data_IF_850797289048
#
_entry.id   IF_850797289048
#
_cell.length_a   1.000
_cell.length_b   1.000
_cell.length_c   1.000
_cell.angle_alpha   90.00
_cell.angle_beta   90.00
_cell.angle_gamma   90.00
#
_symmetry.space_group_name_H-M   'P 1'
#
loop_
_entity.id
_entity.type
_entity.pdbx_description
1 polymer ?
#
# COMPACT_ATOMS: atom_id res chain seq x y z
N UNK A 1 -4.35 -17.55 -13.24
CA UNK A 1 -4.57 -15.93 -13.89
C UNK A 1 -5.07 -15.24 -12.85
N UNK A 2 -3.95 -14.84 -12.32
CA UNK A 2 -3.87 -13.72 -11.22
C UNK A 2 -4.55 -11.88 -12.09
N UNK A 3 -6.03 -11.68 -11.28
CA UNK A 3 -5.91 -10.44 -11.66
C UNK A 3 -5.32 -9.49 -10.93
N UNK A 4 -4.41 -8.88 -11.37
CA UNK A 4 -3.99 -7.75 -10.73
C UNK A 4 -4.82 -6.47 -10.96
N UNK A 5 -5.48 -5.65 -9.94
CA UNK A 5 -6.12 -4.74 -9.99
C UNK A 5 -4.77 -3.30 -10.13
N UNK A 6 -5.12 -2.91 -11.08
CA UNK A 6 -3.78 -1.81 -11.17
C UNK A 6 -4.37 -0.20 -10.80
N UNK A 7 -4.42 -0.85 -9.41
CA UNK A 7 -4.83 0.38 -8.40
C UNK A 7 -3.13 1.24 -8.78
N UNK A 8 -3.14 2.25 -9.17
CA UNK A 8 -1.74 3.14 -9.00
C UNK A 8 -1.94 3.69 -7.85
N UNK A 9 -1.62 4.04 -6.71
CA UNK A 9 -1.64 4.28 -5.29
C UNK A 9 -0.25 4.89 -5.18
N UNK A 10 0.53 6.21 -6.13
CA UNK A 10 1.52 6.99 -5.86
C UNK A 10 0.85 7.88 -4.76
N UNK A 11 1.48 8.13 -3.74
CA UNK A 11 1.26 9.79 -2.77
C UNK A 11 0.77 11.05 -3.80
N UNK A 12 -0.44 11.18 -3.52
CA UNK A 12 -0.39 12.95 -4.07
C UNK A 12 0.98 13.46 -3.93
N UNK A 13 0.62 14.63 -5.11
CA UNK A 13 1.98 15.24 -5.49
C UNK A 13 2.19 16.42 -4.28
N UNK A 14 3.25 16.97 -3.73
CA UNK A 14 3.39 17.70 -2.45
C UNK A 14 2.85 17.51 -1.05
N UNK A 15 3.27 16.28 -1.27
CA UNK A 15 3.49 15.06 0.00
C UNK A 15 4.97 15.18 0.80
N UNK A 16 4.81 14.95 2.21
CA UNK A 16 6.21 14.88 2.76
C UNK A 16 6.82 13.41 3.06
N UNK A 17 7.63 12.50 1.58
CA UNK A 17 7.64 11.23 2.41
C UNK A 17 8.47 10.55 3.39
N UNK A 18 7.55 10.44 4.49
CA UNK A 18 8.12 9.96 5.61
C UNK A 18 9.32 8.55 5.66
N UNK A 19 8.98 7.11 4.86
CA UNK A 19 9.33 6.22 4.89
C UNK A 19 8.59 5.17 3.76
N UNK A 20 9.57 4.28 2.85
CA UNK A 20 9.01 3.55 1.51
C UNK A 20 9.54 2.45 2.69
N UNK A 21 8.06 1.56 2.14
CA UNK A 21 8.34 0.00 2.48
C UNK A 21 8.06 -0.77 1.22
N UNK A 22 9.12 -1.91 1.15
CA UNK A 22 9.09 -3.00 0.38
C UNK A 22 8.25 -4.01 0.31
N UNK A 23 7.40 -4.20 -0.85
CA UNK A 23 6.82 -5.15 -0.92
C UNK A 23 7.83 -6.79 -0.50
N UNK A 24 7.72 -7.68 0.52
CA UNK A 24 8.32 -9.02 0.59
C UNK A 24 7.68 -9.97 0.85
N UNK A 25 8.25 -11.26 0.85
CA UNK A 25 7.82 -12.90 0.97
C UNK A 25 7.45 -12.59 2.24
N UNK A 26 7.44 -11.99 3.35
CA UNK A 26 7.20 -11.89 4.66
C UNK A 26 6.16 -11.21 5.23
N UNK A 27 6.23 -10.16 4.60
CA UNK A 27 5.00 -9.06 4.60
C UNK A 27 3.65 -9.66 3.73
N UNK A 28 2.49 -8.64 3.81
CA UNK A 28 1.25 -9.08 3.03
C UNK A 28 1.32 -8.27 1.82
N UNK A 29 2.25 -6.96 2.13
CA UNK A 29 2.05 -6.45 1.12
C UNK A 29 1.86 -6.89 -0.29
N UNK A 30 0.91 -6.04 -0.95
CA UNK A 30 0.77 -6.51 -2.65
C UNK A 30 1.72 -5.75 -3.46
N UNK A 31 2.43 -4.38 -3.36
CA UNK A 31 3.43 -3.67 -3.98
C UNK A 31 4.28 -3.21 -2.73
N UNK A 32 5.23 -2.40 -2.87
CA UNK A 32 5.78 -1.82 -2.66
C UNK A 32 4.76 -0.11 -2.29
N UNK A 33 4.77 0.30 -0.81
CA UNK A 33 4.36 1.66 -0.27
C UNK A 33 5.14 3.06 0.19
N UNK A 34 4.32 3.72 0.23
CA UNK A 34 4.94 5.18 0.70
C UNK A 34 4.12 5.40 1.85
N UNK A 35 4.48 5.79 3.00
CA UNK A 35 4.28 6.49 4.62
C UNK A 35 4.57 8.29 4.27
N UNK A 36 3.06 9.20 4.13
CA UNK A 36 3.71 10.38 3.76
C UNK A 36 2.69 11.30 4.94
N UNK A 37 3.59 12.61 4.81
CA UNK A 37 2.96 13.25 5.57
C UNK A 37 1.41 14.25 4.70
N UNK A 38 0.72 14.62 4.49
CA UNK A 38 -0.57 14.74 3.98
C UNK A 38 -1.15 15.31 5.21
N UNK A 39 -0.97 17.15 5.37
CA UNK A 39 -1.89 18.41 5.68
C UNK A 39 -1.64 17.95 7.58
N UNK A 40 -0.57 17.78 7.80
CA UNK A 40 -0.09 17.24 9.14
C UNK A 40 -0.20 15.99 10.10
N UNK A 41 -1.15 14.95 8.66
CA UNK A 41 -1.88 13.90 9.17
C UNK A 41 -0.79 12.78 8.22
N UNK A 42 -0.47 11.35 9.25
CA UNK A 42 0.83 10.41 8.40
C UNK A 42 -0.03 9.51 8.31
N UNK A 43 -0.16 9.66 6.75
CA UNK A 43 -1.06 8.92 5.78
C UNK A 43 -0.22 7.88 5.96
N UNK A 44 -0.79 6.17 5.58
CA UNK A 44 0.00 5.31 4.73
C UNK A 44 -1.56 4.34 3.80
N UNK A 45 -0.94 4.13 2.85
CA UNK A 45 -2.43 3.47 1.96
C UNK A 45 -1.95 1.99 1.64
N UNK A 46 -1.72 1.00 2.15
CA UNK A 46 -1.51 -0.86 1.99
C UNK A 46 -2.69 -1.08 1.05
N UNK A 47 -1.62 -1.99 -0.13
CA UNK A 47 -2.28 -2.74 -0.62
C UNK A 47 -2.41 -4.36 -0.23
N UNK A 48 -2.82 -4.84 0.58
CA UNK A 48 -2.68 -6.60 1.37
C UNK A 48 -3.14 -7.25 0.48
N UNK A 49 -2.04 -8.55 0.35
CA UNK A 49 -2.59 -9.94 -0.78
C UNK A 49 -3.22 -10.52 1.10
N UNK A 50 -4.39 -10.96 0.81
CA UNK A 50 -4.61 -12.00 1.89
C UNK A 50 -4.15 -13.30 1.95
N UNK A 51 -4.05 -14.06 3.10
CA UNK A 51 -3.37 -15.24 3.11
C UNK A 51 -4.56 -16.81 3.33
N UNK A 52 -3.80 -17.88 3.44
CA UNK A 52 -4.97 -18.83 3.35
C UNK A 52 -6.53 -18.80 2.43
N UNK A 53 -6.58 -18.09 1.06
CA UNK A 53 -7.44 -17.76 0.14
C UNK A 53 -6.98 -17.74 -0.97
N UNK A 54 -7.43 -18.52 -1.92
CA UNK A 54 -7.23 -18.92 -3.22
C UNK A 54 -6.98 -17.30 -4.01
N UNK A 55 -7.55 -16.27 -3.44
CA UNK A 55 -6.94 -15.39 -4.17
C UNK A 55 -7.75 -14.22 -3.25
N UNK A 56 -7.37 -12.73 -3.32
CA UNK A 56 -8.10 -11.24 -2.64
C UNK A 56 -6.86 -10.57 -2.46
N UNK A 57 -7.50 -9.40 -2.46
CA UNK A 57 -6.43 -8.17 -2.18
C UNK A 57 -7.17 -7.72 -1.51
N UNK A 58 -7.06 -6.36 -0.36
CA UNK A 58 -7.71 -5.55 0.69
C UNK A 58 -6.77 -4.16 -0.05
N UNK A 59 -7.56 -2.90 -0.19
CA UNK A 59 -7.29 -1.89 0.51
C UNK A 59 -7.28 -1.23 1.64
N UNK A 60 -6.48 -0.63 2.11
CA UNK A 60 -6.42 0.02 3.59
C UNK A 60 -5.87 1.30 3.40
N UNK A 61 -6.52 2.56 4.18
CA UNK A 61 -5.57 3.55 4.51
C UNK A 61 -5.47 3.71 6.12
N UNK A 62 -4.47 4.08 6.49
CA UNK A 62 -4.48 4.72 7.80
C UNK A 62 -4.04 5.62 8.07
N UNK A 63 -4.74 6.67 9.12
CA UNK A 63 -4.07 8.26 9.14
C UNK A 63 -3.15 8.47 10.67
#
# INVERSE_FOLDING_TARGET
MTVKMNLKHSPPPDVIVLMNQASTSINCQAEDNTIYLLNEMVVQVNVLILRNVECGEMELQFP
#
